data_IF_870568080155
#
_entry.id   IF_870568080155
#
_cell.length_a   1.000
_cell.length_b   1.000
_cell.length_c   1.000
_cell.angle_alpha   90.00
_cell.angle_beta   90.00
_cell.angle_gamma   90.00
#
_symmetry.space_group_name_H-M   'P 1'
#
loop_
_entity.id
_entity.type
_entity.pdbx_description
1 polymer ?
#
# COMPACT_ATOMS: atom_id res chain seq x y z
N UNK A 1 12.61 1.96 -13.36
CA UNK A 1 12.46 0.67 -12.03
C UNK A 1 12.69 2.05 -10.90
N UNK A 2 11.23 1.44 -9.91
CA UNK A 2 11.68 2.50 -8.30
C UNK A 2 11.89 0.94 -7.49
N UNK A 3 13.33 0.88 -7.64
CA UNK A 3 13.63 -0.14 -6.36
C UNK A 3 13.20 -0.19 -5.21
N UNK A 4 13.01 1.33 -4.51
CA UNK A 4 12.88 1.29 -3.18
C UNK A 4 11.48 2.70 -2.63
N UNK A 5 11.11 1.87 -1.77
CA UNK A 5 9.95 2.36 -0.87
C UNK A 5 10.58 3.84 -1.10
N UNK A 6 9.75 4.85 -1.16
CA UNK A 6 9.68 6.07 -1.01
C UNK A 6 9.19 7.04 0.35
N UNK A 7 9.80 8.00 1.25
CA UNK A 7 8.88 8.64 2.33
C UNK A 7 8.77 10.01 1.80
N UNK A 8 7.75 10.29 2.00
CA UNK A 8 7.01 11.87 1.75
C UNK A 8 6.36 12.47 3.12
N UNK A 9 7.12 13.54 3.46
CA UNK A 9 5.87 14.15 4.21
C UNK A 9 5.41 15.15 3.58
N UNK A 10 3.76 15.46 3.59
CA UNK A 10 2.97 16.17 2.95
C UNK A 10 1.90 16.83 3.92
N UNK A 11 2.04 17.92 3.95
CA UNK A 11 1.71 19.17 4.83
C UNK A 11 0.17 19.43 4.32
N UNK A 12 -0.71 19.22 4.70
CA UNK A 12 -2.10 20.03 4.07
C UNK A 12 -2.93 20.97 5.32
N UNK A 13 -3.21 21.59 4.92
CA UNK A 13 -3.77 22.92 6.20
C UNK A 13 -2.63 22.41 7.35
N UNK A 14 -3.27 22.30 8.28
CA UNK A 14 -2.72 22.24 10.04
C UNK A 14 -2.53 20.45 10.19
N UNK A 15 -2.71 20.12 9.00
CA UNK A 15 -2.35 18.19 9.31
C UNK A 15 -1.13 18.14 8.63
N UNK A 16 -0.27 16.97 9.00
CA UNK A 16 1.19 16.70 8.76
C UNK A 16 0.91 15.04 8.32
N UNK A 17 1.14 14.67 7.13
CA UNK A 17 1.39 13.05 6.70
C UNK A 17 2.60 12.66 6.62
N UNK A 18 2.81 11.50 7.06
CA UNK A 18 3.91 10.62 6.54
C UNK A 18 3.60 9.33 5.85
N UNK A 19 3.56 10.05 4.88
CA UNK A 19 3.60 8.89 3.65
C UNK A 19 4.23 7.73 3.06
N UNK A 20 4.42 6.72 3.22
CA UNK A 20 4.97 5.56 2.41
C UNK A 20 5.04 5.27 1.54
N UNK A 21 5.39 5.58 0.40
CA UNK A 21 4.91 4.65 -1.05
C UNK A 21 5.51 3.82 -1.47
N UNK A 22 5.01 2.41 -1.35
CA UNK A 22 5.25 0.73 -1.53
C UNK A 22 4.69 0.93 -2.95
N UNK A 23 5.98 -0.16 -3.49
CA UNK A 23 5.81 -0.42 -5.26
C UNK A 23 4.64 -1.46 -5.07
N UNK A 24 4.44 -2.38 -6.18
CA UNK A 24 3.11 -3.17 -6.61
C UNK A 24 3.60 -4.30 -7.10
N UNK A 25 4.89 -4.14 -8.00
CA UNK A 25 5.36 -5.82 -8.10
C UNK A 25 5.33 -6.69 -7.10
N UNK A 26 5.18 -7.99 -7.60
CA UNK A 26 4.85 -9.70 -6.62
C UNK A 26 6.27 -9.69 -6.17
N UNK A 27 7.27 -9.33 -6.35
CA UNK A 27 8.53 -9.51 -5.48
C UNK A 27 8.80 -8.71 -4.40
N UNK A 28 7.94 -7.74 -4.36
CA UNK A 28 8.18 -6.91 -2.98
C UNK A 28 7.01 -6.66 -2.13
N UNK A 29 5.29 -7.55 -2.56
CA UNK A 29 4.68 -6.93 -1.68
C UNK A 29 4.89 -7.71 -0.09
N UNK A 30 5.52 -9.18 -1.00
CA UNK A 30 5.69 -9.58 1.08
C UNK A 30 6.13 -8.51 2.13
N UNK A 31 6.70 -7.45 1.63
CA UNK A 31 7.21 -6.12 2.60
C UNK A 31 6.49 -5.05 2.79
N UNK A 32 5.50 -5.18 2.32
CA UNK A 32 4.13 -4.36 2.91
C UNK A 32 3.74 -4.56 4.19
N UNK A 33 3.74 -5.79 4.93
CA UNK A 33 3.33 -5.88 6.43
C UNK A 33 4.85 -5.10 7.14
N UNK A 34 6.05 -4.85 6.90
CA UNK A 34 6.46 -3.91 7.59
C UNK A 34 6.19 -2.61 7.67
N UNK A 35 4.89 -2.06 7.14
CA UNK A 35 4.72 -0.92 7.18
C UNK A 35 2.78 -0.69 7.72
N UNK A 36 2.77 -1.89 8.42
CA UNK A 36 0.97 -1.54 8.67
C UNK A 36 1.29 -1.40 10.25
N UNK A 37 2.57 -1.48 10.71
CA UNK A 37 2.45 -1.23 12.23
C UNK A 37 2.66 0.50 13.05
N UNK A 38 1.87 0.76 13.40
CA UNK A 38 1.67 2.47 13.21
C UNK A 38 1.09 3.39 12.42
N UNK A 39 0.74 2.66 11.50
CA UNK A 39 -0.10 3.47 10.47
C UNK A 39 -1.76 3.93 10.33
N UNK A 40 -2.24 5.01 10.11
CA UNK A 40 -3.53 4.84 10.57
C UNK A 40 -4.20 4.88 9.35
N UNK A 41 -3.41 4.88 8.28
CA UNK A 41 -4.93 5.04 7.31
C UNK A 41 -3.76 4.15 6.03
N UNK A 42 -4.86 3.15 5.47
CA UNK A 42 -3.81 2.88 3.67
C UNK A 42 -4.72 3.02 2.68
N UNK A 43 -4.24 3.59 1.83
CA UNK A 43 -4.56 4.03 0.50
C UNK A 43 -3.98 3.07 -0.75
N UNK A 44 -4.96 2.07 -0.93
CA UNK A 44 -5.03 1.01 -1.91
C UNK A 44 -5.18 1.60 -3.43
N UNK A 45 -4.11 1.91 -4.61
CA UNK A 45 -4.54 2.06 -5.61
C UNK A 45 -4.76 0.95 -6.67
N UNK A 46 -5.92 1.01 -7.93
CA UNK A 46 -6.18 -0.46 -8.50
C UNK A 46 -6.50 0.88 -9.96
N UNK A 47 -5.66 0.20 -10.97
CA UNK A 47 -6.04 0.63 -12.28
C UNK A 47 -7.26 -0.04 -12.38
N UNK A 48 -8.52 0.89 -13.01
CA UNK A 48 -9.60 0.71 -13.20
C UNK A 48 -9.70 0.33 -14.95
N UNK A 49 -8.34 0.38 -15.53
CA UNK A 49 -9.05 0.06 -17.11
C UNK A 49 -8.31 -1.46 -17.21
N UNK A 50 -7.61 -1.98 -16.33
CA UNK A 50 -6.94 -3.06 -16.37
C UNK A 50 -7.90 -4.45 -15.63
N UNK A 51 -8.74 -5.05 -16.42
CA UNK A 51 -10.11 -5.72 -16.03
C UNK A 51 -9.65 -7.10 -15.97
N UNK A 52 -7.80 -7.18 -16.77
CA UNK A 52 -7.14 -8.76 -16.31
C UNK A 52 -6.58 -9.11 -15.17
N UNK A 53 -6.46 -7.64 -14.65
CA UNK A 53 -5.82 -7.83 -13.25
C UNK A 53 -6.57 -7.66 -11.76
N UNK A 54 -7.86 -7.26 -12.15
CA UNK A 54 -9.21 -6.88 -11.16
C UNK A 54 -8.96 -8.08 -10.31
N UNK A 55 -8.76 -9.12 -10.58
CA UNK A 55 -9.02 -10.73 -9.62
C UNK A 55 -7.82 -10.96 -8.93
N UNK A 56 -6.56 -10.67 -9.12
CA UNK A 56 -5.16 -10.51 -8.59
C UNK A 56 -5.29 -9.46 -7.59
N UNK A 57 -5.86 -7.87 -7.92
CA UNK A 57 -5.75 -6.89 -7.13
C UNK A 57 -6.80 -7.17 -5.71
N UNK A 58 -7.92 -7.73 -5.95
CA UNK A 58 -9.20 -8.19 -4.96
C UNK A 58 -8.15 -9.10 -3.91
N UNK A 59 -6.98 -10.51 -4.55
CA UNK A 59 -6.82 -10.99 -3.69
C UNK A 59 -5.62 -10.57 -3.02
N UNK A 60 -4.98 -9.75 -3.61
CA UNK A 60 -3.99 -8.86 -2.51
C UNK A 60 -4.48 -7.94 -1.57
N UNK A 61 -5.54 -7.05 -1.57
CA UNK A 61 -6.40 -6.44 -1.31
C UNK A 61 -6.51 -6.84 0.00
N UNK A 62 -7.54 -8.32 -0.14
CA UNK A 62 -8.42 -9.52 1.13
C UNK A 62 -6.55 -9.59 2.12
N UNK A 63 -5.38 -10.44 1.08
CA UNK A 63 -4.29 -10.69 2.16
C UNK A 63 -3.86 -9.50 2.81
N UNK A 64 -4.00 -8.25 2.27
CA UNK A 64 -3.67 -7.38 3.30
C UNK A 64 -4.45 -7.31 4.38
N UNK A 65 -5.48 -7.09 4.22
CA UNK A 65 -6.42 -6.74 5.18
C UNK A 65 -6.77 -7.81 6.38
N UNK A 66 -6.63 -8.87 5.70
CA UNK A 66 -6.04 -9.82 6.83
C UNK A 66 -4.74 -10.09 7.67
N UNK A 67 -3.83 -9.31 7.49
CA UNK A 67 -2.48 -9.32 7.59
C UNK A 67 -3.19 -7.95 8.80
N UNK A 68 -3.81 -7.20 8.58
CA UNK A 68 -4.05 -5.70 9.43
C UNK A 68 -4.91 -6.02 10.39
N UNK A 69 -5.76 -6.74 10.03
CA UNK A 69 -6.86 -7.30 11.72
C UNK A 69 -6.65 -8.15 12.41
N UNK A 70 -5.18 -8.51 12.15
CA UNK A 70 -4.53 -9.55 13.21
C UNK A 70 -3.46 -8.85 13.76
N UNK A 71 -3.19 -7.70 13.06
CA UNK A 71 -1.42 -6.59 14.06
C UNK A 71 -2.49 -6.17 14.87
#
# INVERSE_FOLDING_TARGET
MAIGFNVEQVTYKNLKFQVWDLGGQTSIRPYWRCYFSNTDAIIYVVDSSDRERIGISKQELVSMLEVITIS
#
